data_IF_411112061975
#
_entry.id   IF_411112061975
#
_cell.length_a   1.000
_cell.length_b   1.000
_cell.length_c   1.000
_cell.angle_alpha   90.00
_cell.angle_beta   90.00
_cell.angle_gamma   90.00
#
_symmetry.space_group_name_H-M   'P 1'
#
loop_
_entity.id
_entity.type
_entity.pdbx_description
1 polymer ?
#
# COMPACT_ATOMS: atom_id res chain seq x y z
N UNK A 1 -18.56 19.12 -5.06
CA UNK A 1 -17.28 18.21 -4.33
C UNK A 1 -17.31 16.73 -4.67
N UNK A 2 -16.33 16.16 -5.24
CA UNK A 2 -16.43 14.86 -5.16
C UNK A 2 -15.98 13.83 -3.62
N UNK A 3 -16.77 13.24 -3.59
CA UNK A 3 -16.31 12.30 -1.93
C UNK A 3 -15.46 11.27 -1.87
N UNK A 4 -14.45 11.57 -1.02
CA UNK A 4 -13.02 10.61 -0.96
C UNK A 4 -13.56 9.70 -0.41
N UNK A 5 -13.43 8.66 -0.77
CA UNK A 5 -13.86 7.11 -0.43
C UNK A 5 -12.72 6.81 0.05
N UNK A 6 -12.69 5.88 1.19
CA UNK A 6 -11.73 4.82 1.82
C UNK A 6 -11.93 3.71 1.66
N UNK A 7 -11.07 2.88 0.67
CA UNK A 7 -11.57 1.35 0.04
C UNK A 7 -10.35 0.74 0.59
N UNK A 8 -10.41 -1.12 1.11
CA UNK A 8 -9.59 -1.74 1.50
C UNK A 8 -8.93 -1.92 0.29
N UNK A 9 -7.47 -1.92 0.21
CA UNK A 9 -6.84 -2.79 -0.72
C UNK A 9 -6.93 -3.96 -1.13
N UNK A 10 -7.14 -4.15 -2.58
CA UNK A 10 -6.93 -5.68 -2.80
C UNK A 10 -5.99 -5.52 -4.61
N UNK A 11 -6.28 -7.11 -5.09
CA UNK A 11 -5.42 -6.71 -6.49
C UNK A 11 -5.77 -6.01 -7.30
N UNK A 12 -6.55 -5.58 -7.47
CA UNK A 12 -7.90 -4.63 -8.50
C UNK A 12 -7.31 -3.21 -8.34
N UNK A 13 -6.33 -2.68 -7.04
CA UNK A 13 -5.50 -1.76 -7.14
C UNK A 13 -3.93 -2.09 -6.96
N UNK A 14 -3.09 -3.18 -7.73
CA UNK A 14 -2.04 -3.35 -8.10
C UNK A 14 -1.43 -1.87 -8.79
N UNK A 15 -1.31 -1.48 -9.66
CA UNK A 15 -0.71 -0.60 -10.17
C UNK A 15 -0.73 0.59 -9.03
N UNK A 16 -1.59 0.67 -8.64
CA UNK A 16 -1.97 2.67 -7.40
C UNK A 16 -0.88 1.35 -6.41
N UNK A 17 -0.93 0.65 -5.62
CA UNK A 17 -0.23 0.47 -4.66
C UNK A 17 1.27 0.39 -5.20
N UNK A 18 1.98 -0.28 -5.97
CA UNK A 18 3.27 -0.25 -7.21
C UNK A 18 3.50 1.16 -6.99
N UNK A 19 2.92 2.33 -7.70
CA UNK A 19 3.02 3.63 -7.88
C UNK A 19 3.28 4.48 -6.45
N UNK A 20 2.35 4.26 -5.55
CA UNK A 20 2.19 4.75 -4.40
C UNK A 20 3.57 4.32 -3.31
N UNK A 21 4.02 3.11 -3.25
CA UNK A 21 5.34 2.23 -2.76
C UNK A 21 6.60 3.03 -3.52
N UNK A 22 6.81 3.22 -4.67
CA UNK A 22 7.75 4.14 -5.48
C UNK A 22 7.39 5.43 -4.91
N UNK A 23 6.76 6.40 -5.42
CA UNK A 23 6.50 7.45 -4.67
C UNK A 23 6.42 7.51 -3.15
N UNK A 24 6.67 7.15 -2.43
CA UNK A 24 6.21 7.17 -0.70
C UNK A 24 7.79 6.76 -0.36
N UNK A 25 8.58 5.89 -1.01
CA UNK A 25 10.11 5.80 -0.72
C UNK A 25 11.17 7.14 -1.40
N UNK A 26 10.73 7.46 -2.22
CA UNK A 26 11.26 8.50 -3.00
C UNK A 26 11.28 9.64 -2.21
N UNK A 27 10.27 9.77 -2.01
CA UNK A 27 9.54 11.14 -0.86
C UNK A 27 10.59 11.37 0.15
N UNK A 28 10.22 10.33 1.19
CA UNK A 28 10.50 10.26 2.53
C UNK A 28 10.60 8.93 3.16
N UNK A 29 12.69 8.78 3.09
CA UNK A 29 12.13 7.62 4.00
C UNK A 29 12.32 7.11 5.33
N UNK A 30 11.85 8.45 6.03
CA UNK A 30 11.54 8.95 7.61
C UNK A 30 9.73 8.46 7.62
N UNK A 31 8.72 8.63 6.94
CA UNK A 31 7.60 8.19 7.45
C UNK A 31 7.15 6.87 6.92
N UNK A 32 7.26 6.05 7.79
CA UNK A 32 6.64 4.60 7.50
C UNK A 32 5.27 4.67 7.23
N UNK A 33 4.67 5.50 6.68
CA UNK A 33 3.06 5.38 6.30
C UNK A 33 2.40 4.69 5.42
N UNK A 34 3.48 3.13 5.31
CA UNK A 34 3.09 2.34 4.23
C UNK A 34 2.52 1.38 4.54
N UNK A 35 2.10 1.08 5.88
CA UNK A 35 1.96 -0.26 6.14
C UNK A 35 2.93 -1.62 6.18
N UNK A 36 3.99 -0.38 6.24
CA UNK A 36 4.93 -1.75 6.24
C UNK A 36 4.97 -2.58 4.18
N UNK A 37 4.44 -2.01 3.56
CA UNK A 37 4.33 -2.52 2.08
C UNK A 37 5.63 -2.61 1.75
N UNK A 38 7.25 -1.41 2.06
CA UNK A 38 8.27 -1.40 1.71
C UNK A 38 8.72 -2.82 1.91
N UNK A 39 8.40 -3.19 3.22
CA UNK A 39 9.10 -4.60 3.08
C UNK A 39 8.17 -5.97 2.46
N UNK A 40 7.56 -6.10 1.62
CA UNK A 40 7.46 -7.10 0.86
C UNK A 40 7.73 -6.75 -0.62
N UNK A 41 8.19 -7.57 -1.37
CA UNK A 41 8.44 -8.22 -3.02
C UNK A 41 7.23 -7.74 -3.56
N UNK A 42 6.38 -8.72 -3.25
CA UNK A 42 5.12 -8.90 -3.78
C UNK A 42 3.78 -8.56 -2.79
N UNK A 43 3.05 -7.99 -3.79
CA UNK A 43 1.54 -7.47 -3.29
C UNK A 43 0.69 -8.43 -2.67
N UNK A 44 0.86 -9.26 -2.94
CA UNK A 44 -0.33 -10.80 -2.92
C UNK A 44 0.28 -10.55 -1.46
N UNK A 45 1.54 -10.92 -0.89
CA UNK A 45 2.33 -11.52 0.18
C UNK A 45 1.80 -10.54 0.96
N UNK A 46 1.65 -9.05 1.09
CA UNK A 46 1.72 -8.17 1.64
C UNK A 46 0.25 -7.92 2.08
N UNK A 47 -0.32 -8.08 0.83
CA UNK A 47 -2.53 -8.70 1.29
C UNK A 47 -2.25 -9.20 1.90
N UNK A 48 -1.80 -10.50 1.82
CA UNK A 48 -2.11 -11.91 2.94
C UNK A 48 -1.66 -11.16 4.41
N UNK A 49 -0.54 -10.37 4.71
CA UNK A 49 -0.31 -9.95 5.51
C UNK A 49 -1.46 -8.95 6.29
N UNK A 50 -1.73 -7.93 5.42
CA UNK A 50 -2.96 -7.08 5.67
C UNK A 50 -4.66 -7.77 6.25
N UNK A 51 -4.30 -9.01 5.92
CA UNK A 51 -5.73 -10.30 6.79
C UNK A 51 -5.24 -10.57 8.04
N UNK A 52 -4.06 -10.98 8.21
CA UNK A 52 -3.54 -11.22 9.30
C UNK A 52 -3.78 -10.56 10.68
N UNK A 53 -3.53 -9.44 10.10
CA UNK A 53 -4.07 -8.16 11.19
C UNK A 53 -5.51 -7.82 11.88
N UNK A 54 -6.06 -9.14 11.65
CA UNK A 54 -7.34 -9.07 12.37
C UNK A 54 -7.87 -9.85 13.58
#
# INVERSE_FOLDING_TARGET
MEKIILVKPDLSYADEIIKYKEESLKENPLINGSAGLNRFSSIEDWLEELKKEK
#
